data_IF_020488918169
#
_entry.id   IF_020488918169
#
_cell.length_a   1.000
_cell.length_b   1.000
_cell.length_c   1.000
_cell.angle_alpha   90.00
_cell.angle_beta   90.00
_cell.angle_gamma   90.00
#
_symmetry.space_group_name_H-M   'P 1'
#
loop_
_entity.id
_entity.type
_entity.pdbx_description
1 polymer ?
#
# COMPACT_ATOMS: atom_id res chain seq x y z
N UNK A 1 17.11 3.57 6.49
CA UNK A 1 17.65 4.92 5.59
C UNK A 1 17.70 6.02 6.67
N UNK A 2 17.83 7.09 6.49
CA UNK A 2 17.58 8.20 7.61
C UNK A 2 17.11 9.10 7.92
N UNK A 3 16.12 9.05 6.59
CA UNK A 3 14.96 10.04 6.56
C UNK A 3 13.41 9.33 6.08
N UNK A 4 12.90 7.98 7.28
CA UNK A 4 11.84 7.56 7.01
C UNK A 4 12.06 7.81 8.79
N UNK A 5 10.39 7.70 9.11
CA UNK A 5 10.01 7.75 9.87
C UNK A 5 10.47 6.31 10.78
N UNK A 6 10.52 6.35 12.49
CA UNK A 6 10.76 5.35 13.10
C UNK A 6 10.15 5.38 14.43
N UNK A 7 9.01 4.57 14.50
CA UNK A 7 8.16 4.32 16.02
C UNK A 7 9.29 4.00 16.83
N UNK A 8 9.69 4.81 18.14
CA UNK A 8 10.46 5.23 19.34
C UNK A 8 11.74 4.41 19.00
N UNK A 9 12.23 4.96 17.81
CA UNK A 9 13.97 4.93 17.26
C UNK A 9 14.08 3.37 17.16
N UNK A 10 13.10 2.55 16.33
CA UNK A 10 13.36 1.63 16.47
C UNK A 10 13.50 1.35 14.92
N UNK A 11 14.09 0.20 14.22
CA UNK A 11 14.37 -0.18 13.05
C UNK A 11 13.10 -0.83 12.37
N UNK A 12 13.28 -0.63 11.25
CA UNK A 12 11.97 -0.81 10.02
C UNK A 12 12.03 -2.53 10.44
N UNK A 13 12.94 -3.41 10.49
CA UNK A 13 13.07 -4.84 10.79
C UNK A 13 11.86 -5.10 11.90
N UNK A 14 11.85 -4.23 12.80
CA UNK A 14 11.05 -4.88 14.33
C UNK A 14 9.18 -3.60 13.80
N UNK A 15 9.25 -3.62 12.36
CA UNK A 15 7.40 -3.15 11.82
C UNK A 15 7.19 -4.09 11.26
N UNK A 16 6.05 -4.68 11.71
CA UNK A 16 5.37 -5.71 10.85
C UNK A 16 4.29 -5.35 10.10
N UNK A 17 4.62 -5.60 9.08
CA UNK A 17 3.52 -5.03 8.15
C UNK A 17 2.57 -6.46 7.65
N UNK A 18 1.14 -6.50 7.59
CA UNK A 18 0.28 -7.96 7.02
C UNK A 18 -0.29 -7.13 5.60
N UNK A 19 -0.91 -8.01 4.88
CA UNK A 19 -1.95 -8.09 4.15
C UNK A 19 -3.29 -9.15 4.32
N UNK A 20 -4.39 -8.74 4.09
CA UNK A 20 -5.43 -9.32 4.64
C UNK A 20 -4.91 -10.43 5.84
N UNK A 21 -3.99 -10.07 6.83
CA UNK A 21 -3.61 -11.38 7.99
C UNK A 21 -2.07 -11.80 7.19
N UNK A 22 -1.74 -12.10 6.01
CA UNK A 22 -0.81 -12.63 5.88
C UNK A 22 0.63 -11.87 5.63
N UNK A 23 1.52 -12.27 6.89
CA UNK A 23 2.65 -11.22 6.80
C UNK A 23 3.50 -11.22 4.92
N UNK A 24 3.53 -9.66 5.19
CA UNK A 24 4.20 -9.18 3.54
C UNK A 24 5.93 -8.56 3.63
N UNK A 25 6.07 -9.13 5.04
CA UNK A 25 7.62 -8.84 5.57
C UNK A 25 8.29 -9.64 4.44
N UNK A 26 9.49 -8.70 3.99
CA UNK A 26 11.12 -9.35 2.87
C UNK A 26 11.55 -10.56 4.36
N UNK A 27 11.61 -12.00 3.70
CA UNK A 27 12.32 -13.06 4.60
C UNK A 27 13.42 -12.75 4.92
N UNK A 28 14.27 -12.36 3.97
CA UNK A 28 16.03 -11.93 4.02
C UNK A 28 15.84 -10.24 4.89
N UNK A 29 15.44 -9.43 4.34
CA UNK A 29 15.73 -8.10 4.98
C UNK A 29 15.17 -8.14 5.85
N UNK A 30 13.54 -8.25 6.23
CA UNK A 30 12.50 -8.34 7.09
C UNK A 30 11.84 -7.17 7.39
N UNK A 31 11.95 -6.42 6.20
CA UNK A 31 10.74 -4.98 5.59
C UNK A 31 10.24 -5.29 4.95
N UNK A 32 8.77 -4.59 4.91
CA UNK A 32 7.82 -4.19 3.73
C UNK A 32 8.63 -3.82 2.79
N UNK A 33 8.19 -4.36 1.51
CA UNK A 33 8.38 -3.96 0.50
C UNK A 33 7.83 -2.50 -0.18
N UNK A 34 7.28 -1.73 -0.31
CA UNK A 34 7.03 -0.69 -0.03
C UNK A 34 7.00 -0.28 -2.14
N UNK A 35 7.81 -0.82 -2.55
CA UNK A 35 7.69 -0.65 -4.70
C UNK A 35 6.83 -1.17 -4.85
N UNK A 36 6.19 -2.28 -4.05
CA UNK A 36 5.46 -3.60 -4.96
C UNK A 36 3.48 -2.83 -4.86
N UNK A 37 3.78 -2.20 -3.75
CA UNK A 37 2.44 -1.07 -3.34
C UNK A 37 2.64 0.42 -3.74
N UNK A 38 3.38 0.34 -4.94
CA UNK A 38 4.15 1.78 -5.67
C UNK A 38 3.15 2.32 -6.26
N UNK A 39 2.04 1.93 -7.02
CA UNK A 39 0.83 3.31 -7.23
C UNK A 39 -0.36 3.02 -6.80
N UNK A 40 -0.64 2.08 -5.35
CA UNK A 40 -1.96 1.71 -5.46
C UNK A 40 -2.75 2.71 -3.95
N UNK A 41 -2.11 3.55 -3.52
CA UNK A 41 -2.47 4.10 -2.54
C UNK A 41 -3.78 3.88 -2.24
N UNK A 42 -5.21 4.36 -3.53
CA UNK A 42 -6.32 3.77 -3.06
C UNK A 42 -6.81 2.49 -2.27
N UNK A 43 -5.67 1.65 -3.16
CA UNK A 43 -5.92 0.16 -2.65
C UNK A 43 -5.52 -0.02 -0.65
N UNK A 44 -4.39 0.38 -1.17
CA UNK A 44 -3.72 0.24 0.39
C UNK A 44 -3.89 0.95 1.94
N UNK A 45 -5.36 1.94 1.32
CA UNK A 45 -5.45 2.70 2.20
C UNK A 45 -6.18 2.63 3.62
N UNK A 46 -6.81 1.22 3.32
CA UNK A 46 -8.02 0.68 4.28
C UNK A 46 -6.86 -0.22 5.15
N UNK A 47 -7.06 -0.23 6.29
CA UNK A 47 -6.27 -1.35 7.45
C UNK A 47 -6.30 -1.21 8.56
N UNK A 48 -5.97 -1.86 9.53
CA UNK A 48 -5.48 -1.46 10.88
C UNK A 48 -4.22 -1.34 11.41
N UNK A 49 -3.99 -0.63 12.70
CA UNK A 49 -3.05 -0.27 12.62
C UNK A 49 -3.06 -0.82 14.50
N UNK A 50 -1.66 -1.52 15.09
CA UNK A 50 -1.75 -2.06 16.37
C UNK A 50 -0.43 -1.17 16.42
N UNK A 51 -0.34 -0.73 17.67
CA UNK A 51 1.07 -0.48 18.78
C UNK A 51 1.36 -1.30 19.44
N UNK A 52 2.71 -1.27 18.79
CA UNK A 52 3.73 -2.24 19.63
C UNK A 52 3.16 -3.82 20.11
N UNK A 53 3.07 -3.94 21.31
CA UNK A 53 3.09 -5.62 21.69
C UNK A 53 1.77 -5.88 21.94
N UNK A 54 0.63 -4.72 22.01
CA UNK A 54 -1.17 -4.97 21.52
C UNK A 54 -1.22 -6.04 20.69
N UNK A 55 -1.88 -7.04 21.19
CA UNK A 55 -2.46 -8.16 20.53
C UNK A 55 -3.60 -7.95 19.69
N UNK A 56 -3.41 -8.95 18.63
CA UNK A 56 -4.40 -8.12 17.29
C UNK A 56 -4.87 -9.57 16.21
N UNK A 57 -5.63 -9.51 15.77
CA UNK A 57 -6.70 -10.50 14.79
C UNK A 57 -5.64 -11.41 13.97
N UNK A 58 -4.52 -10.76 13.73
CA UNK A 58 -3.26 -10.96 12.66
C UNK A 58 -1.88 -11.01 13.00
N UNK A 59 -1.99 -10.56 14.38
CA UNK A 59 -0.54 -10.86 15.27
C UNK A 59 -0.45 -10.77 16.73
N UNK A 60 0.47 -11.39 17.07
CA UNK A 60 0.53 -11.23 18.99
C UNK A 60 1.80 -10.08 18.74
N UNK A 61 1.63 -9.35 18.24
CA UNK A 61 2.20 -7.51 18.61
C UNK A 61 3.66 -8.00 18.47
N UNK A 62 4.43 -6.64 18.09
CA UNK A 62 5.88 -6.21 17.17
C UNK A 62 6.22 -4.98 17.86
N UNK A 63 7.49 -4.98 17.88
CA UNK A 63 8.18 -4.26 18.89
C UNK A 63 7.93 -2.61 18.54
N UNK A 64 8.09 -2.30 17.35
CA UNK A 64 7.91 -1.45 16.01
C UNK A 64 6.59 -1.11 16.19
N UNK A 65 5.51 -2.09 16.53
CA UNK A 65 4.27 -2.19 15.96
C UNK A 65 3.65 -2.84 14.69
N UNK A 66 2.31 -3.26 14.68
CA UNK A 66 1.69 -4.19 13.49
C UNK A 66 0.93 -3.20 13.09
N UNK A 67 1.07 -3.45 11.45
CA UNK A 67 -0.03 -2.82 10.45
C UNK A 67 -0.82 -3.69 9.58
N UNK A 68 -1.86 -4.08 9.51
CA UNK A 68 -2.56 -4.90 8.71
C UNK A 68 -3.75 -4.22 7.11
N UNK A 69 -2.71 -4.17 6.14
CA UNK A 69 -3.45 -3.33 5.14
C UNK A 69 -4.63 -4.41 4.60
N UNK A 70 -5.78 -3.85 4.33
CA UNK A 70 -7.09 -4.82 3.89
C UNK A 70 -7.54 -4.29 2.92
N UNK A 71 -7.14 -5.25 1.92
CA UNK A 71 -7.19 -5.55 0.42
C UNK A 71 -8.41 -6.23 -0.77
N UNK A 72 -9.53 -6.82 0.69
CA UNK A 72 -10.14 -7.51 0.05
C UNK A 72 -11.46 -6.69 -0.56
N UNK A 73 -12.07 -7.41 -1.64
CA UNK A 73 -12.64 -6.95 -2.61
C UNK A 73 -14.02 -6.09 -2.20
N UNK A 74 -14.33 -6.67 -1.16
CA UNK A 74 -15.52 -6.07 -0.73
C UNK A 74 -15.71 -4.86 0.31
N UNK A 75 -14.73 -4.84 0.51
CA UNK A 75 -14.42 -3.76 1.53
C UNK A 75 -14.56 -2.17 0.78
N UNK A 76 -14.37 -2.75 -0.68
CA UNK A 76 -13.83 -1.51 -1.35
C UNK A 76 -15.42 -0.93 -1.38
N UNK A 77 -15.85 0.37 -1.70
CA UNK A 77 -16.96 1.36 -1.86
C UNK A 77 -17.29 0.66 -3.51
N UNK A 78 -18.43 0.50 -3.62
CA UNK A 78 -18.72 0.19 -5.04
C UNK A 78 -18.50 1.58 -5.69
N UNK A 79 -18.06 1.38 -7.72
CA UNK A 79 -17.70 2.48 -8.14
C UNK A 79 -16.56 2.81 -8.77
N UNK A 80 -16.46 3.88 -9.39
CA UNK A 80 -15.10 4.20 -10.26
C UNK A 80 -14.37 5.12 -9.71
N UNK A 81 -13.31 5.48 -9.58
CA UNK A 81 -12.42 6.64 -8.89
C UNK A 81 -11.29 6.52 -9.86
N UNK A 82 -10.89 7.72 -11.06
CA UNK A 82 -9.81 8.26 -11.47
C UNK A 82 -8.82 9.37 -10.42
N UNK A 83 -7.89 9.38 -10.49
CA UNK A 83 -7.25 10.47 -9.88
C UNK A 83 -6.34 10.90 -10.34
N UNK A 84 -5.72 11.79 -10.82
CA UNK A 84 -4.65 12.49 -11.69
C UNK A 84 -4.01 13.42 -10.82
N UNK A 85 -2.56 13.81 -11.07
CA UNK A 85 -2.21 14.58 -10.36
C UNK A 85 -0.20 15.09 -10.95
N UNK A 86 0.12 16.46 -10.72
CA UNK A 86 0.62 16.84 -10.54
C UNK A 86 1.83 17.22 -10.03
N UNK A 87 2.96 16.77 -9.61
CA UNK A 87 4.11 17.67 -8.97
C UNK A 87 5.45 18.16 -9.45
N UNK A 88 5.78 18.55 -8.87
CA UNK A 88 7.08 19.64 -9.24
C UNK A 88 8.35 18.95 -8.01
N UNK A 89 8.39 17.74 -8.06
CA UNK A 89 9.64 16.85 -6.84
C UNK A 89 10.05 15.35 -6.93
N UNK A 90 8.63 14.48 -7.08
CA UNK A 90 10.28 13.14 -7.06
C UNK A 90 9.19 12.66 -8.43
N UNK A 91 8.48 12.57 -9.20
CA UNK A 91 7.80 13.06 -10.47
C UNK A 91 6.69 13.99 -10.90
N UNK A 92 6.51 14.19 -11.99
CA UNK A 92 5.89 15.08 -13.17
C UNK A 92 4.49 14.54 -12.61
N UNK A 93 3.98 13.41 -12.99
CA UNK A 93 2.74 12.96 -13.14
C UNK A 93 2.21 12.08 -12.36
N UNK A 94 1.12 11.59 -12.13
CA UNK A 94 0.84 10.67 -11.24
C UNK A 94 -0.98 10.00 -11.93
N UNK A 95 -0.87 8.65 -12.40
CA UNK A 95 -2.52 9.03 -12.84
C UNK A 95 -2.62 7.14 -11.86
N UNK A 96 -3.72 7.27 -11.46
CA UNK A 96 -4.56 6.21 -10.90
C UNK A 96 -6.00 5.51 -11.17
N UNK A 97 -6.38 4.74 -11.77
CA UNK A 97 -7.71 4.43 -11.95
C UNK A 97 -8.07 2.76 -10.74
N UNK A 98 -9.27 3.03 -10.18
CA UNK A 98 -9.69 1.78 -9.68
C UNK A 98 -11.15 2.10 -10.05
N UNK A 99 -11.64 0.85 -9.97
CA UNK A 99 -13.03 0.25 -10.15
C UNK A 99 -13.46 -0.92 -8.96
N UNK A 100 -14.45 -0.67 -8.50
CA UNK A 100 -14.83 -2.24 -7.54
C UNK A 100 -16.33 -1.82 -7.66
N UNK A 101 -16.90 -3.24 -7.82
CA UNK A 101 -18.40 -3.60 -7.73
C UNK A 101 -18.84 -3.58 -6.55
N UNK A 102 -18.15 -3.39 -4.99
CA UNK A 102 -18.58 -3.77 -4.08
C UNK A 102 -19.35 -5.04 -3.95
N UNK A 103 -19.82 -5.60 -2.87
CA UNK A 103 -20.22 -6.81 -2.23
C UNK A 103 -21.38 -6.88 -3.03
N UNK A 104 -21.12 -7.83 -4.04
CA UNK A 104 -22.87 -8.10 -4.76
C UNK A 104 -23.88 -8.74 -4.23
N UNK A 105 -25.15 -8.64 -4.52
CA UNK A 105 -26.12 -9.94 -3.93
C UNK A 105 -26.09 -11.31 -4.08
N UNK A 106 -25.11 -12.05 -5.36
CA UNK A 106 -24.82 -13.17 -5.58
C UNK A 106 -23.81 -13.31 -4.27
N UNK A 107 -23.12 -12.41 -3.45
CA UNK A 107 -21.87 -12.87 -2.51
C UNK A 107 -20.66 -12.60 -3.66
N UNK A 108 -20.88 -12.21 -4.43
CA UNK A 108 -19.34 -11.84 -5.47
C UNK A 108 -19.17 -10.63 -4.81
N UNK A 109 -17.37 -10.65 -5.00
CA UNK A 109 -17.01 -8.87 -5.36
C UNK A 109 -15.58 -8.62 -5.74
N UNK A 110 -15.73 -8.22 -6.69
CA UNK A 110 -14.73 -7.60 -7.82
C UNK A 110 -14.06 -6.00 -7.46
N UNK A 111 -13.05 -6.27 -7.51
CA UNK A 111 -12.35 -4.41 -7.42
C UNK A 111 -10.96 -5.17 -8.60
N UNK A 112 -10.60 -3.83 -9.58
CA UNK A 112 -9.68 -3.71 -10.16
C UNK A 112 -8.99 -2.24 -9.92
N UNK A 113 -7.68 -2.02 -10.46
CA UNK A 113 -7.04 -0.79 -9.92
C UNK A 113 -5.70 -0.91 -10.67
N UNK A 114 -5.50 0.28 -11.50
CA UNK A 114 -4.03 0.21 -12.21
C UNK A 114 -3.78 1.71 -12.01
N UNK A 115 -2.23 2.04 -11.73
CA UNK A 115 -1.66 3.10 -11.16
C UNK A 115 -0.69 3.50 -11.79
N UNK A 116 0.24 4.75 -12.16
CA UNK A 116 1.63 4.82 -12.75
C UNK A 116 2.14 6.24 -11.91
N UNK A 117 3.21 6.61 -12.15
CA UNK A 117 4.04 7.60 -11.64
C UNK A 117 5.04 7.80 -12.80
N UNK A 118 5.18 9.04 -13.57
CA UNK A 118 6.05 9.18 -14.33
C UNK A 118 7.04 10.75 -14.23
N UNK A 119 8.43 10.56 -14.30
CA UNK A 119 9.51 11.34 -14.01
C UNK A 119 10.17 11.48 -15.57
N UNK A 120 10.52 11.84 -16.46
CA UNK A 120 11.93 12.07 -17.14
C UNK A 120 13.00 12.22 -16.08
N UNK A 121 12.87 13.48 -15.99
CA UNK A 121 13.91 14.13 -14.66
C UNK A 121 13.70 14.49 -12.98
N UNK A 122 13.65 13.96 -12.19
CA UNK A 122 13.30 14.43 -11.06
C UNK A 122 13.84 15.51 -10.16
N UNK A 123 13.43 16.36 -9.38
CA UNK A 123 13.94 17.38 -8.71
C UNK A 123 15.51 17.35 -8.89
N UNK A 124 15.80 16.41 -8.71
CA UNK A 124 17.84 15.97 -8.39
C UNK A 124 17.66 15.25 -9.94
N UNK A 125 18.70 15.86 -10.80
CA UNK A 125 18.93 15.86 -12.25
C UNK A 125 19.97 14.60 -11.99
N UNK A 126 19.26 13.75 -12.98
CA UNK A 126 20.04 12.06 -13.57
C UNK A 126 18.49 10.89 -12.54
N UNK A 127 17.39 11.77 -12.19
CA UNK A 127 16.86 10.70 -10.59
C UNK A 127 15.36 10.26 -12.28
N UNK A 128 15.04 8.96 -12.52
CA UNK A 128 13.79 9.28 -12.97
C UNK A 128 13.34 8.35 -12.16
N UNK A 129 12.01 8.72 -12.55
CA UNK A 129 10.61 8.14 -12.14
C UNK A 129 9.94 7.09 -12.91
N UNK A 130 9.97 6.21 -13.25
CA UNK A 130 9.02 5.06 -14.03
C UNK A 130 8.54 4.23 -13.26
N UNK A 131 7.06 3.97 -12.52
CA UNK A 131 6.17 3.36 -11.80
C UNK A 131 4.60 2.48 -12.83
N UNK A 132 4.40 1.25 -12.67
CA UNK A 132 3.52 1.19 -13.41
C UNK A 132 3.18 -0.19 -11.94
N UNK A 133 1.74 0.07 -11.15
CA UNK A 133 1.44 -1.00 -10.15
C UNK A 133 -0.24 -1.27 -10.98
N UNK A 134 -0.17 -2.96 -10.30
CA UNK A 134 -1.46 -2.63 -10.57
C UNK A 134 -1.91 -3.97 -9.56
N UNK A 135 -3.27 -4.05 -9.41
CA UNK A 135 -4.17 -4.53 -8.42
C UNK A 135 -5.73 -4.97 -8.70
N UNK A 136 -5.70 -6.49 -8.62
CA UNK A 136 -6.64 -7.38 -8.87
C UNK A 136 -7.21 -8.03 -7.65
N UNK A 137 -8.34 -8.16 -7.45
CA UNK A 137 -9.00 -8.51 -6.23
C UNK A 137 -10.61 -9.20 -6.74
N UNK A 138 -10.84 -10.48 -6.23
CA UNK A 138 -11.81 -11.54 -6.57
C UNK A 138 -12.49 -12.01 -4.73
N UNK A 139 -13.26 -11.84 -4.21
CA UNK A 139 -14.03 -12.24 -3.25
C UNK A 139 -15.25 -13.13 -3.69
#
# INVERSE_FOLDING_TARGET
SQFRFRSRGYENRFEDRYINGVNFNDQIRGVFNYSSIGALNDMTRNGDAVNYFAPSSFTFGSIGGSENINMRAGNYTRGGKVTLSLTNRNYYARAMGSYSTGMQDNGWAFTASVGGRYSHEGHIEGVFYRNISYFVGLE
#
